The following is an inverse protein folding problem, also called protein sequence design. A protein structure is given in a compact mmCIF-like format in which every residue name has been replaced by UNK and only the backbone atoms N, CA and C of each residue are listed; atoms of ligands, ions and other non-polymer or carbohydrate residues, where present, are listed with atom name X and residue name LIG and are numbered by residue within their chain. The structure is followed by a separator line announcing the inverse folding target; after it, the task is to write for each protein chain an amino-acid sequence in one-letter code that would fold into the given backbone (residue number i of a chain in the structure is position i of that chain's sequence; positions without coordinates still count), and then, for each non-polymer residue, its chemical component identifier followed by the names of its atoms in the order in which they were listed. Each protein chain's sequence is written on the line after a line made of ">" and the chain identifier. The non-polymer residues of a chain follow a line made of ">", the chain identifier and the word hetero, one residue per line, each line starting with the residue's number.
data_IF_310637368738
#
_entry.id   IF_310637368738
#
_cell.length_a   1.000
_cell.length_b   1.000
_cell.length_c   1.000
_cell.angle_alpha   90.00
_cell.angle_beta   90.00
_cell.angle_gamma   90.00
#
_symmetry.space_group_name_H-M   'P 1'
#
loop_
_entity.id
_entity.type
_entity.pdbx_description
1 polymer ?
#
# COMPACT_ATOMS: atom_id res chain seq x y z
N UNK A 1 -3.06 10.55 -27.50
CA UNK A 1 -4.14 11.34 -26.46
C UNK A 1 -3.46 11.54 -25.30
N UNK A 2 -3.90 12.71 -24.60
CA UNK A 2 -3.27 13.81 -23.57
C UNK A 2 -3.16 12.51 -22.54
N UNK A 3 -2.28 12.96 -21.64
CA UNK A 3 -2.28 11.60 -20.27
C UNK A 3 -3.03 12.68 -19.33
N UNK A 4 -4.45 11.72 -18.79
CA UNK A 4 -5.45 11.59 -17.94
C UNK A 4 -4.84 12.99 -16.36
N UNK A 5 -5.83 13.20 -16.28
CA UNK A 5 -5.52 13.86 -14.68
C UNK A 5 -6.60 14.24 -13.26
N UNK A 6 -5.99 14.71 -12.45
CA UNK A 6 -7.00 15.11 -11.39
C UNK A 6 -6.96 16.93 -11.55
N UNK A 7 -7.16 17.57 -10.53
CA UNK A 7 -7.41 18.86 -10.37
C UNK A 7 -6.37 18.89 -8.63
N UNK A 8 -5.57 19.78 -8.66
CA UNK A 8 -4.62 20.27 -7.51
C UNK A 8 -3.24 19.26 -7.86
N UNK A 9 -2.56 18.61 -6.28
CA UNK A 9 -1.65 17.94 -6.70
C UNK A 9 -0.48 18.78 -6.62
N UNK A 10 0.57 18.16 -6.59
CA UNK A 10 2.10 18.62 -6.77
C UNK A 10 3.23 18.10 -7.56
N UNK A 11 4.24 18.14 -7.61
CA UNK A 11 5.15 17.90 -8.21
C UNK A 11 6.45 17.70 -7.60
N UNK A 12 6.58 16.69 -6.59
CA UNK A 12 7.98 16.58 -5.88
C UNK A 12 8.91 16.17 -6.77
N UNK A 13 10.29 16.25 -6.01
CA UNK A 13 10.96 15.24 -6.68
C UNK A 13 11.32 13.96 -6.27
N UNK A 14 11.12 13.39 -7.51
CA UNK A 14 10.93 12.21 -7.98
C UNK A 14 11.72 11.09 -7.42
N UNK A 15 12.97 11.44 -7.13
CA UNK A 15 14.05 10.48 -6.81
C UNK A 15 14.05 8.66 -6.98
N UNK A 16 13.10 8.71 -8.10
CA UNK A 16 13.36 7.22 -8.81
C UNK A 16 14.20 6.88 -9.36
N UNK A 17 15.14 7.68 -9.90
CA UNK A 17 16.69 7.15 -10.41
C UNK A 17 17.67 6.45 -9.37
N UNK A 18 17.45 6.73 -8.40
CA UNK A 18 18.44 5.50 -7.23
C UNK A 18 18.19 4.53 -7.47
N UNK A 19 16.56 3.60 -8.24
CA UNK A 19 16.59 1.93 -7.94
C UNK A 19 15.50 1.97 -9.12
N UNK A 20 15.24 2.74 -9.90
CA UNK A 20 13.97 2.25 -10.73
C UNK A 20 14.87 1.22 -11.73
N UNK A 21 15.93 1.64 -12.44
CA UNK A 21 17.13 0.61 -13.37
C UNK A 21 17.66 -0.73 -12.20
N UNK A 22 17.32 -0.66 -11.52
CA UNK A 22 17.42 -2.17 -10.72
C UNK A 22 16.27 -3.23 -10.35
N UNK A 23 16.85 -4.26 -10.81
CA UNK A 23 16.28 -5.06 -11.18
C UNK A 23 15.97 -5.52 -9.75
N UNK A 24 14.97 -6.67 -9.61
CA UNK A 24 13.75 -6.82 -8.11
C UNK A 24 15.00 -8.25 -7.96
N UNK A 25 16.13 -8.12 -6.69
CA UNK A 25 16.55 -9.22 -5.94
C UNK A 25 15.70 -9.88 -4.71
N UNK A 26 15.83 -11.03 -5.11
CA UNK A 26 15.51 -11.79 -3.64
C UNK A 26 16.48 -11.87 -2.93
N UNK A 27 15.87 -11.79 -1.28
CA UNK A 27 16.56 -11.92 -0.35
C UNK A 27 16.07 -13.01 0.59
N UNK A 28 16.80 -13.79 1.18
CA UNK A 28 16.30 -14.56 2.29
C UNK A 28 16.80 -14.03 3.69
N UNK A 29 15.62 -14.30 4.36
CA UNK A 29 15.91 -13.81 5.24
C UNK A 29 17.07 -14.93 6.58
N UNK A 30 17.45 -14.13 7.54
CA UNK A 30 18.95 -14.69 8.03
C UNK A 30 18.38 -14.82 9.32
N UNK A 31 17.71 -13.97 10.45
CA UNK A 31 17.22 -14.05 11.51
C UNK A 31 15.84 -14.84 11.64
N UNK A 32 15.46 -14.53 12.58
CA UNK A 32 14.21 -14.76 13.36
C UNK A 32 12.99 -13.56 12.20
N UNK A 33 11.83 -14.28 12.17
CA UNK A 33 10.72 -13.65 11.37
C UNK A 33 9.68 -13.62 12.17
N UNK A 34 8.92 -12.20 12.51
CA UNK A 34 8.06 -11.89 13.17
C UNK A 34 6.68 -11.39 12.59
N UNK A 35 5.61 -11.72 12.82
CA UNK A 35 4.49 -11.50 12.11
C UNK A 35 3.26 -11.04 13.13
N UNK A 36 3.40 -9.42 13.25
CA UNK A 36 2.42 -9.24 13.73
C UNK A 36 0.82 -9.41 13.16
N UNK A 37 -0.09 -9.94 14.46
CA UNK A 37 -1.56 -9.94 14.08
C UNK A 37 -2.06 -9.30 13.66
N UNK A 38 -2.09 -8.19 13.73
CA UNK A 38 -2.71 -6.79 12.61
C UNK A 38 -1.58 -6.43 11.56
N UNK A 39 -1.95 -6.68 10.34
CA UNK A 39 -1.05 -6.22 9.25
C UNK A 39 -2.07 -5.91 7.87
N UNK A 40 -3.27 -5.21 8.75
CA UNK A 40 -4.37 -4.92 7.31
C UNK A 40 -5.48 -4.29 8.51
N UNK A 41 -6.55 -3.37 7.85
CA UNK A 41 -7.55 -2.96 8.71
C UNK A 41 -8.57 -3.97 8.85
N UNK A 42 -9.00 -3.65 10.45
CA UNK A 42 -10.35 -4.75 10.78
C UNK A 42 -9.83 -5.44 12.04
N UNK A 43 -10.35 -6.30 12.10
CA UNK A 43 -10.05 -7.21 13.27
C UNK A 43 -8.87 -8.12 13.18
N UNK A 44 -7.88 -8.09 13.89
CA UNK A 44 -6.45 -9.04 14.09
C UNK A 44 -6.87 -10.30 13.82
N UNK A 45 -5.86 -11.00 12.99
CA UNK A 45 -5.47 -12.22 12.84
C UNK A 45 -5.43 -12.93 14.42
N UNK A 46 -5.94 -14.25 14.29
CA UNK A 46 -6.08 -15.14 15.99
C UNK A 46 -4.83 -15.97 15.10
N UNK A 47 -3.65 -16.53 16.33
CA UNK A 47 -3.13 -17.45 16.00
C UNK A 47 -3.68 -19.31 16.06
N UNK A 48 -3.49 -19.97 15.37
CA UNK A 48 -3.75 -21.67 15.01
C UNK A 48 -2.32 -22.58 15.41
N UNK A 49 -1.18 -21.64 15.72
CA UNK A 49 -0.13 -22.15 16.05
C UNK A 49 0.02 -22.35 17.93
N UNK A 50 0.88 -22.99 18.00
CA UNK A 50 1.70 -22.52 19.87
C UNK A 50 2.98 -22.76 19.43
N UNK A 51 3.89 -21.82 21.16
CA UNK A 51 4.99 -22.09 21.01
C UNK A 51 5.24 -23.49 20.85
N UNK A 52 6.38 -23.55 20.24
CA UNK A 52 7.24 -25.19 19.75
C UNK A 52 6.68 -25.73 18.85
N UNK A 53 5.58 -25.24 18.45
CA UNK A 53 5.22 -25.97 16.86
C UNK A 53 6.30 -25.28 15.84
N UNK A 54 6.25 -27.00 14.92
CA UNK A 54 7.19 -26.53 13.64
C UNK A 54 5.91 -26.11 12.40
N UNK A 55 6.51 -25.40 11.49
CA UNK A 55 5.85 -24.73 10.53
C UNK A 55 6.27 -24.92 9.50
N UNK A 56 6.19 -24.42 8.12
CA UNK A 56 6.56 -25.08 6.63
C UNK A 56 6.37 -23.73 6.22
N UNK A 57 7.15 -23.22 5.02
CA UNK A 57 6.57 -21.80 3.92
C UNK A 57 5.43 -22.41 4.19
N UNK A 58 4.61 -21.53 3.65
CA UNK A 58 3.39 -21.12 3.13
C UNK A 58 2.36 -21.86 4.19
N UNK A 59 2.37 -22.31 5.22
CA UNK A 59 1.59 -22.95 6.53
C UNK A 59 0.50 -21.91 6.76
N UNK A 60 -0.36 -22.04 7.01
CA UNK A 60 -0.92 -21.08 7.85
C UNK A 60 -0.65 -20.82 9.53
N UNK A 61 -0.56 -19.77 10.13
CA UNK A 61 -0.24 -19.39 11.22
C UNK A 61 -0.98 -18.82 11.75
N UNK A 62 -2.11 -18.10 10.99
CA UNK A 62 -2.98 -17.24 12.01
C UNK A 62 -4.36 -17.26 10.98
N UNK A 63 -5.83 -17.49 11.86
CA UNK A 63 -6.76 -17.15 10.46
C UNK A 63 -7.54 -15.72 10.89
N UNK A 64 -8.34 -15.38 9.62
CA UNK A 64 -9.01 -14.19 9.76
C UNK A 64 -9.69 -14.08 11.22
N UNK A 65 -9.70 -13.17 12.23
CA UNK A 65 -10.16 -12.70 13.55
C UNK A 65 -11.91 -12.17 13.21
N UNK A 66 -12.51 -12.04 12.04
CA UNK A 66 -13.57 -11.39 11.46
C UNK A 66 -13.59 -11.45 9.90
N UNK A 67 -15.09 -10.55 9.97
CA UNK A 67 -15.40 -10.47 8.62
C UNK A 67 -14.34 -9.70 7.52
N UNK A 68 -13.84 -8.75 8.05
CA UNK A 68 -13.11 -7.67 8.03
C UNK A 68 -11.62 -7.56 8.67
N UNK A 69 -11.13 -9.05 7.79
CA UNK A 69 -9.67 -9.37 8.87
C UNK A 69 -9.03 -10.73 7.46
N UNK A 70 -7.86 -11.21 8.10
CA UNK A 70 -6.79 -11.53 6.86
C UNK A 70 -6.20 -12.73 7.51
N UNK A 71 -6.21 -14.29 7.15
CA UNK A 71 -5.04 -14.90 7.71
C UNK A 71 -3.68 -14.47 7.47
N UNK A 72 -3.04 -15.45 8.62
CA UNK A 72 -1.17 -14.87 7.95
C UNK A 72 -0.52 -16.31 7.67
N UNK A 73 0.26 -16.43 7.14
CA UNK A 73 0.86 -17.67 6.54
C UNK A 73 2.47 -17.55 7.06
N UNK A 74 3.08 -18.53 7.53
CA UNK A 74 4.60 -19.08 7.78
C UNK A 74 5.12 -18.06 6.37
N UNK A 75 6.05 -17.36 6.19
CA UNK A 75 7.32 -16.80 5.23
C UNK A 75 8.31 -18.23 5.04
N UNK A 76 9.02 -18.49 5.99
CA UNK A 76 9.66 -19.08 6.28
C UNK A 76 9.25 -20.65 6.43
N UNK A 77 10.27 -21.88 6.70
CA UNK A 77 10.57 -22.76 7.89
C UNK A 77 10.75 -22.55 9.09
N UNK A 78 10.68 -23.50 10.56
CA UNK A 78 11.17 -23.18 11.54
C UNK A 78 10.16 -23.42 12.52
N UNK A 79 10.12 -22.93 13.70
CA UNK A 79 10.07 -23.64 15.16
C UNK A 79 9.36 -22.18 15.68
N UNK A 80 7.95 -22.25 16.07
CA UNK A 80 7.42 -20.63 16.55
C UNK A 80 7.69 -20.72 18.26
N UNK A 81 8.82 -19.93 17.77
CA UNK A 81 9.75 -19.25 19.33
C UNK A 81 9.05 -18.82 20.57
N UNK A 82 8.00 -18.00 19.89
CA UNK A 82 7.04 -17.22 21.02
C UNK A 82 6.04 -16.61 20.46
N UNK A 83 4.72 -16.00 21.10
CA UNK A 83 3.67 -15.77 21.17
C UNK A 83 3.82 -14.22 21.99
N UNK A 84 4.23 -12.67 21.46
CA UNK A 84 4.57 -11.58 22.30
C UNK A 84 4.48 -10.25 21.30
N UNK A 85 4.51 -9.25 22.22
CA UNK A 85 4.08 -7.93 21.81
C UNK A 85 5.31 -7.80 21.13
N UNK A 86 5.22 -7.32 19.22
CA UNK A 86 6.46 -6.67 19.17
C UNK A 86 6.06 -5.13 18.42
N UNK A 87 7.16 -4.51 17.87
CA UNK A 87 6.87 -3.03 17.49
C UNK A 87 6.78 -3.14 15.97
N UNK A 88 5.57 -2.42 15.97
CA UNK A 88 5.56 -2.03 14.37
C UNK A 88 5.59 -0.98 13.38
N UNK A 89 5.91 -0.56 12.22
CA UNK A 89 6.63 0.60 11.95
C UNK A 89 5.49 2.40 12.39
N UNK A 90 4.62 1.82 12.71
CA UNK A 90 3.63 2.84 13.11
C UNK A 90 3.86 3.45 14.68
N UNK A 91 4.94 2.65 15.29
CA UNK A 91 5.08 2.46 16.79
C UNK A 91 4.43 1.82 17.98
N UNK A 92 3.56 1.19 17.65
CA UNK A 92 3.10 0.86 18.51
C UNK A 92 3.52 -0.55 18.69
N UNK A 93 3.11 -1.22 20.03
CA UNK A 93 3.23 -3.12 19.89
C UNK A 93 2.15 -3.79 19.76
N UNK A 94 2.16 -5.04 19.23
CA UNK A 94 1.20 -5.25 18.39
C UNK A 94 1.57 -7.23 18.82
N UNK A 95 0.49 -8.17 18.99
CA UNK A 95 0.99 -9.22 19.41
C UNK A 95 1.42 -10.03 18.11
N UNK A 96 2.18 -11.16 18.41
CA UNK A 96 2.99 -11.39 17.38
C UNK A 96 3.66 -12.04 17.32
N UNK A 97 3.42 -13.90 16.05
CA UNK A 97 4.16 -14.94 16.08
C UNK A 97 5.64 -14.65 15.47
N UNK A 98 6.14 -15.26 16.83
CA UNK A 98 7.99 -15.20 16.11
C UNK A 98 8.05 -16.51 16.13
N UNK A 99 9.20 -16.35 14.31
CA UNK A 99 9.24 -18.07 14.37
C UNK A 99 10.62 -17.82 14.26
N UNK A 100 11.64 -19.09 15.01
CA UNK A 100 13.22 -19.23 14.87
C UNK A 100 13.20 -19.56 13.18
N UNK A 101 14.15 -19.02 12.66
CA UNK A 101 14.00 -19.27 11.00
C UNK A 101 15.44 -20.67 10.98
N UNK A 102 14.98 -21.61 10.24
CA UNK A 102 16.06 -22.96 9.83
C UNK A 102 16.69 -22.95 9.36
N UNK A 103 16.74 -21.76 8.38
CA UNK A 103 17.38 -21.54 7.12
C UNK A 103 16.92 -22.65 6.08
N UNK A 104 15.73 -23.43 5.92
CA UNK A 104 15.74 -24.88 5.25
C UNK A 104 14.83 -24.13 4.31
N UNK A 105 13.86 -23.51 4.67
CA UNK A 105 12.87 -23.10 3.26
C UNK A 105 11.81 -23.89 3.25
N UNK A 106 11.90 -24.88 3.23
CA UNK A 106 10.88 -26.46 3.39
C UNK A 106 9.07 -25.52 3.24
N UNK A 107 8.89 -25.92 2.07
CA UNK A 107 7.28 -25.14 1.88
C UNK A 107 6.49 -26.44 1.79
N UNK A 108 5.02 -26.08 2.07
CA UNK A 108 3.87 -26.84 1.63
C UNK A 108 3.65 -27.18 0.35
N UNK A 109 3.08 -28.49 -0.31
CA UNK A 109 2.43 -28.44 -1.84
C UNK A 109 1.51 -27.69 -2.00
N UNK A 110 1.73 -26.50 -3.32
CA UNK A 110 0.89 -26.00 -3.17
C UNK A 110 -0.04 -26.82 -4.61
N UNK A 111 -1.60 -26.59 -5.12
CA UNK A 111 -2.32 -27.14 -5.62
C UNK A 111 -2.42 -25.90 -7.14
N UNK A 112 -1.88 -25.57 -8.06
CA UNK A 112 -1.87 -25.16 -8.93
C UNK A 112 -3.85 -25.27 -9.78
N UNK A 113 -4.59 -23.84 -9.95
CA UNK A 113 -5.80 -24.33 -10.91
C UNK A 113 -5.27 -24.62 -12.26
N UNK A 114 -5.57 -25.32 -13.00
CA UNK A 114 -5.42 -25.68 -14.12
C UNK A 114 -6.58 -24.96 -15.37
N UNK A 115 -7.37 -24.43 -14.80
CA UNK A 115 -8.29 -23.86 -15.59
C UNK A 115 -9.03 -23.28 -14.89
N UNK A 116 -8.61 -21.68 -14.70
CA UNK A 116 -9.00 -20.31 -13.63
C UNK A 116 -10.73 -19.86 -14.27
N UNK A 117 -10.43 -20.18 -15.65
CA UNK A 117 -12.24 -20.00 -16.46
C UNK A 117 -13.08 -20.75 -15.69
N UNK A 118 -12.91 -21.66 -15.64
CA UNK A 118 -14.46 -22.44 -14.73
C UNK A 118 -13.91 -22.43 -13.65
N UNK A 119 -13.88 -21.98 -12.86
CA UNK A 119 -13.77 -21.30 -11.35
C UNK A 119 -15.62 -20.57 -11.28
N UNK A 120 -15.99 -20.95 -10.53
CA UNK A 120 -17.19 -19.63 -9.77
C UNK A 120 -16.83 -18.35 -9.34
N UNK A 121 -17.31 -17.57 -9.41
CA UNK A 121 -16.81 -16.22 -8.81
C UNK A 121 -17.21 -16.46 -7.18
N UNK A 122 -17.70 -17.17 -6.55
CA UNK A 122 -17.25 -17.50 -5.16
C UNK A 122 -16.20 -18.20 -4.96
N UNK A 123 -15.82 -18.82 -6.08
CA UNK A 123 -14.41 -19.88 -5.79
C UNK A 123 -13.56 -18.83 -5.59
N UNK A 124 -13.67 -17.87 -6.77
CA UNK A 124 -12.50 -17.47 -7.06
C UNK A 124 -12.21 -16.13 -5.61
N UNK A 125 -13.55 -15.71 -5.15
CA UNK A 125 -13.34 -14.98 -3.91
C UNK A 125 -12.58 -15.52 -3.00
N UNK A 126 -13.06 -17.11 -2.47
CA UNK A 126 -12.66 -17.49 -1.59
C UNK A 126 -11.13 -18.00 -1.44
N UNK A 127 -10.73 -18.18 -2.60
CA UNK A 127 -9.41 -18.24 -2.86
C UNK A 127 -8.57 -17.14 -2.63
N UNK A 128 -8.86 -15.93 -3.11
CA UNK A 128 -8.09 -14.96 -2.40
C UNK A 128 -8.60 -14.53 -1.01
N UNK A 129 -9.42 -14.93 -0.62
CA UNK A 129 -9.73 -14.58 1.42
C UNK A 129 -9.05 -15.87 1.98
N UNK A 130 -8.40 -16.96 1.02
CA UNK A 130 -8.09 -18.12 1.97
C UNK A 130 -6.35 -17.75 1.61
N UNK A 131 -5.70 -16.55 0.80
CA UNK A 131 -4.50 -17.04 0.42
C UNK A 131 -4.11 -15.83 1.39
N UNK A 132 -4.51 -15.09 2.19
CA UNK A 132 -4.36 -13.77 2.60
C UNK A 132 -4.57 -12.43 2.11
N UNK A 133 -4.75 -12.60 0.88
CA UNK A 133 -4.81 -11.09 0.09
C UNK A 133 -5.24 -9.84 0.53
N UNK A 134 -4.72 -9.21 0.71
CA UNK A 134 -4.57 -7.94 1.23
C UNK A 134 -4.35 -6.50 -0.12
N UNK A 135 -4.80 -4.92 0.15
CA UNK A 135 -4.23 -4.03 -0.14
C UNK A 135 -3.05 -4.00 -0.09
N UNK A 136 -2.05 -4.11 -0.99
CA UNK A 136 -0.90 -3.67 -0.99
C UNK A 136 0.00 -2.20 -1.09
N UNK A 137 -1.14 -1.28 -1.13
CA UNK A 137 -0.48 -0.27 -2.07
C UNK A 137 -0.92 1.34 -0.92
N UNK A 138 -1.41 0.31 0.42
CA UNK A 138 -2.34 1.50 0.91
C UNK A 138 -2.07 0.73 2.62
N UNK A 139 -3.73 0.84 3.40
CA UNK A 139 -4.19 0.58 4.76
C UNK A 139 -4.09 -0.77 4.68
N UNK A 140 -4.37 -1.72 3.98
CA UNK A 140 -3.94 -3.22 4.00
C UNK A 140 -5.50 -4.05 3.94
N UNK A 141 -6.81 -2.77 3.51
CA UNK A 141 -7.74 -3.58 3.06
C UNK A 141 -8.42 -5.05 2.93
N UNK A 142 -9.04 -6.43 3.25
CA UNK A 142 -8.79 -7.39 2.86
C UNK A 142 -9.20 -7.12 1.09
N UNK A 143 -8.70 -7.79 0.10
CA UNK A 143 -9.13 -7.81 -1.01
C UNK A 143 -10.23 -8.69 -1.16
N UNK A 144 -10.97 -9.47 -0.61
CA UNK A 144 -11.94 -10.65 -0.56
C UNK A 144 -13.55 -9.69 -0.94
N UNK A 145 -13.50 -8.84 0.61
CA UNK A 145 -14.23 -7.75 0.78
C UNK A 145 -14.69 -6.29 -0.55
N UNK A 146 -13.47 -6.57 -0.82
CA UNK A 146 -13.60 -5.73 -1.92
C UNK A 146 -13.68 -5.90 -3.19
N UNK A 147 -13.60 -6.95 -3.41
CA UNK A 147 -13.85 -7.96 -4.76
C UNK A 147 -15.47 -8.55 -4.48
N UNK A 148 -16.46 -8.22 -3.14
CA UNK A 148 -17.68 -8.71 -2.91
C UNK A 148 -18.40 -7.57 -2.84
N UNK A 149 -18.68 -6.65 -3.71
CA UNK A 149 -19.76 -5.58 -3.38
C UNK A 149 -20.96 -6.21 -3.53
N UNK A 150 -21.93 -5.37 -3.10
CA UNK A 150 -23.18 -5.12 -2.40
C UNK A 150 -23.84 -5.08 -3.71
N UNK A 151 -23.53 -4.58 -4.79
CA UNK A 151 -24.46 -4.68 -6.27
C UNK A 151 -23.18 -4.67 -7.51
N UNK A 152 -22.45 -6.02 -7.36
CA UNK A 152 -21.46 -6.45 -8.42
C UNK A 152 -21.95 -6.35 -10.07
N UNK A 153 -22.98 -5.67 -10.08
CA UNK A 153 -24.09 -5.75 -11.35
C UNK A 153 -23.42 -4.40 -12.18
N UNK A 154 -22.72 -3.62 -10.71
CA UNK A 154 -22.89 -1.93 -11.23
C UNK A 154 -21.45 -1.65 -11.23
N UNK A 155 -20.53 -3.06 -11.39
CA UNK A 155 -18.90 -2.46 -11.54
C UNK A 155 -18.50 -2.49 -13.31
N UNK A 156 -18.33 -1.17 -13.50
CA UNK A 156 -18.04 -0.76 -14.88
C UNK A 156 -17.02 -0.95 -14.84
N UNK A 157 -15.82 -0.55 -13.94
CA UNK A 157 -14.43 -0.66 -14.03
C UNK A 157 -13.43 -1.35 -12.92
N UNK A 158 -12.66 -2.10 -13.38
CA UNK A 158 -11.36 -2.22 -12.58
C UNK A 158 -10.45 -1.69 -12.86
N UNK A 159 -9.75 -1.07 -11.69
CA UNK A 159 -8.85 0.08 -11.64
C UNK A 159 -7.28 -0.36 -11.60
N UNK A 160 -6.70 -0.73 -12.22
CA UNK A 160 -4.92 -1.09 -11.49
C UNK A 160 -4.48 -0.26 -11.27
N UNK A 161 -3.93 0.36 -10.18
CA UNK A 161 -3.25 1.43 -9.82
C UNK A 161 -1.74 1.35 -10.09
N UNK A 162 -1.32 1.97 -10.63
CA UNK A 162 0.09 1.42 -11.45
C UNK A 162 0.84 3.00 -11.58
N UNK A 163 0.52 3.86 -11.05
CA UNK A 163 0.92 4.98 -10.11
C UNK A 163 1.99 5.03 -9.86
N UNK A 164 2.04 4.44 -8.92
CA UNK A 164 3.43 4.90 -8.01
C UNK A 164 3.40 5.70 -7.94
N UNK A 165 3.13 7.21 -7.41
CA UNK A 165 3.04 8.56 -7.44
C UNK A 165 3.81 9.05 -5.89
N UNK A 166 4.18 7.62 -5.26
CA UNK A 166 5.12 8.40 -4.06
C UNK A 166 6.42 8.31 -4.94
N UNK A 167 7.36 9.28 -4.20
CA UNK A 167 8.65 9.71 -4.62
C UNK A 167 9.60 8.70 -4.04
N UNK A 168 10.55 8.48 -4.68
CA UNK A 168 11.60 7.60 -4.35
C UNK A 168 11.20 5.76 -4.58
N UNK A 169 9.82 5.65 -4.74
CA UNK A 169 9.07 4.22 -4.88
C UNK A 169 9.50 3.76 -6.26
N UNK A 170 9.93 2.26 -6.21
CA UNK A 170 9.88 1.78 -7.82
C UNK A 170 9.71 0.46 -7.83
N UNK A 171 8.82 -0.44 -6.48
CA UNK A 171 8.52 -1.49 -6.92
C UNK A 171 7.46 -2.25 -7.65
N UNK A 172 6.30 -1.10 -7.65
CA UNK A 172 5.42 -1.03 -8.69
C UNK A 172 5.71 -1.37 -10.22
N UNK A 173 6.86 -0.30 -10.50
CA UNK A 173 7.76 -0.06 -11.83
C UNK A 173 8.27 -1.44 -11.94
N UNK A 174 9.05 -1.24 -11.12
CA UNK A 174 9.95 -2.92 -11.49
C UNK A 174 8.96 -4.55 -11.70
N UNK A 175 7.83 -4.29 -11.13
CA UNK A 175 6.95 -5.00 -11.07
C UNK A 175 5.79 -5.20 -12.62
N UNK A 176 5.81 -4.48 -12.98
CA UNK A 176 4.91 -4.30 -14.57
C UNK A 176 5.96 -4.33 -15.09
N UNK A 177 7.38 -3.92 -15.50
CA UNK A 177 8.36 -4.70 -16.16
C UNK A 177 8.78 -5.94 -15.96
N UNK A 178 8.75 -6.59 -14.98
CA UNK A 178 9.25 -8.17 -14.47
C UNK A 178 8.47 -9.18 -14.66
N UNK A 179 7.09 -8.92 -14.12
CA UNK A 179 6.23 -9.69 -14.03
C UNK A 179 4.68 -9.07 -14.51
N UNK A 180 4.62 -8.65 -15.87
CA UNK A 180 3.52 -8.41 -16.62
C UNK A 180 2.55 -9.13 -16.70
N UNK A 181 3.10 -10.68 -17.35
CA UNK A 181 1.91 -11.67 -17.26
C UNK A 181 1.15 -11.98 -15.83
N UNK A 182 2.01 -11.83 -14.98
CA UNK A 182 1.25 -11.89 -13.44
C UNK A 182 0.12 -10.75 -13.35
N UNK A 183 0.45 -9.48 -13.58
CA UNK A 183 -0.75 -8.52 -13.83
C UNK A 183 -2.09 -8.25 -14.39
N UNK A 184 -1.50 -9.09 -15.44
CA UNK A 184 -2.25 -9.08 -17.00
C UNK A 184 -3.34 -10.42 -16.63
N UNK A 185 -2.70 -11.05 -15.99
CA UNK A 185 -3.29 -12.57 -15.83
C UNK A 185 -4.48 -12.51 -14.61
N UNK A 186 -3.31 -12.19 -13.56
CA UNK A 186 -4.63 -11.45 -12.53
C UNK A 186 -5.76 -10.15 -11.89
N UNK A 187 -5.52 -9.40 -13.41
CA UNK A 187 -6.72 -8.47 -13.75
C UNK A 187 -7.62 -8.80 -14.39
N UNK A 188 -7.51 -10.06 -15.50
CA UNK A 188 -8.51 -11.06 -16.44
C UNK A 188 -9.25 -12.25 -15.14
N UNK A 189 -8.70 -12.60 -13.97
CA UNK A 189 -9.15 -13.14 -12.49
C UNK A 189 -10.06 -12.36 -12.22
N UNK A 190 -10.01 -11.14 -11.83
CA UNK A 190 -10.65 -10.15 -11.46
C UNK A 190 -11.79 -9.94 -12.50
N UNK A 191 -11.79 -9.52 -13.38
CA UNK A 191 -12.60 -9.55 -14.27
C UNK A 191 -13.79 -10.64 -14.71
N UNK A 192 -13.17 -11.56 -13.81
CA UNK A 192 -14.11 -12.87 -13.99
C UNK A 192 -15.60 -12.11 -13.03
N UNK A 193 -15.20 -12.07 -12.38
CA UNK A 193 -16.59 -11.28 -10.64
C UNK A 193 -17.11 -10.35 -11.51
N UNK A 194 -17.14 -10.08 -12.69
CA UNK A 194 -17.76 -8.25 -13.14
C UNK A 194 -17.89 -8.55 -14.77
N UNK A 195 -18.64 -8.91 -15.21
CA UNK A 195 -19.62 -9.14 -16.19
C UNK A 195 -19.31 -8.25 -17.65
N UNK A 196 -19.76 -7.23 -16.79
CA UNK A 196 -19.52 -5.96 -17.64
C UNK A 196 -18.41 -4.65 -17.46
N UNK A 197 -17.75 -5.35 -16.57
CA UNK A 197 -16.21 -4.03 -16.35
C UNK A 197 -14.97 -4.49 -17.34
N UNK A 198 -14.83 -3.14 -17.09
CA UNK A 198 -13.60 -2.95 -18.05
C UNK A 198 -12.31 -2.82 -17.12
N UNK A 199 -11.05 -3.35 -17.36
CA UNK A 199 -9.62 -3.53 -16.67
C UNK A 199 -9.18 -2.22 -17.28
N UNK A 200 -9.05 -1.73 -16.21
CA UNK A 200 -7.80 -0.01 -16.52
C UNK A 200 -6.32 -0.22 -16.00
N UNK A 201 -5.38 0.25 -16.56
CA UNK A 201 -3.95 -0.39 -15.82
C UNK A 201 -3.73 1.67 -16.21
N UNK A 202 -4.02 2.36 -14.64
CA UNK A 202 -3.76 3.69 -14.73
C UNK A 202 -1.83 3.70 -14.47
N UNK A 203 -1.63 4.30 -15.42
CA UNK A 203 0.32 4.33 -15.17
C UNK A 203 0.93 5.98 -15.59
N UNK A 204 1.47 6.04 -14.86
CA UNK A 204 1.78 7.32 -14.91
C UNK A 204 3.33 7.78 -16.23
N UNK A 205 2.75 9.15 -16.92
CA UNK A 205 3.62 8.64 -18.16
C UNK A 205 4.87 9.31 -17.80
N UNK A 206 5.77 8.82 -16.72
CA UNK A 206 7.17 8.98 -16.32
C UNK A 206 7.82 7.79 -16.71
N UNK A 207 6.64 6.50 -16.56
CA UNK A 207 7.15 5.30 -17.02
C UNK A 207 6.44 4.62 -18.48
N UNK A 208 7.27 5.50 -19.66
CA UNK A 208 6.94 5.10 -21.07
C UNK A 208 6.95 3.44 -21.42
N UNK A 209 8.36 2.70 -20.83
CA UNK A 209 8.48 1.46 -21.20
C UNK A 209 7.48 0.73 -20.17
N UNK A 210 7.01 1.11 -19.41
CA UNK A 210 5.69 -0.05 -18.95
C UNK A 210 4.07 0.25 -19.50
N UNK A 211 4.05 1.39 -19.87
CA UNK A 211 2.96 2.06 -21.17
C UNK A 211 3.33 1.25 -22.38
N UNK A 212 4.48 1.08 -22.87
CA UNK A 212 4.62 0.84 -24.21
C UNK A 212 4.45 -1.06 -23.90
N UNK A 213 4.94 -1.99 -23.12
CA UNK A 213 5.23 -2.98 -22.98
C UNK A 213 3.57 -3.63 -22.34
N UNK A 214 3.17 -3.03 -21.77
CA UNK A 214 1.76 -3.08 -20.86
C UNK A 214 0.62 -2.95 -22.26
N UNK A 215 0.57 -2.25 -23.22
CA UNK A 215 -0.03 -1.74 -24.38
C UNK A 215 0.18 -3.28 -25.20
N UNK A 216 0.89 -3.32 -25.67
CA UNK A 216 1.07 -4.50 -26.42
C UNK A 216 0.81 -5.96 -26.15
N UNK A 217 0.67 -6.38 -24.70
CA UNK A 217 0.57 -7.21 -23.90
C UNK A 217 -0.86 -7.58 -23.79
N UNK A 218 -1.44 -6.46 -23.75
CA UNK A 218 -2.58 -6.35 -23.49
C UNK A 218 -3.52 -5.63 -24.74
N UNK A 219 -2.93 -6.05 -26.20
CA UNK A 219 -3.62 -5.45 -27.51
C UNK A 219 -4.79 -6.24 -28.06
N UNK A 220 -4.57 -7.69 -27.78
CA UNK A 220 -5.85 -8.57 -28.40
C UNK A 220 -7.09 -8.90 -27.09
N UNK A 221 -7.00 -8.09 -25.67
CA UNK A 221 -7.90 -8.20 -24.36
C UNK A 221 -8.75 -7.05 -24.58
N UNK A 222 -10.33 -7.33 -25.14
CA UNK A 222 -10.98 -6.44 -25.46
C UNK A 222 -11.87 -5.68 -24.16
N UNK A 223 -11.09 -6.19 -23.24
CA UNK A 223 -11.32 -5.37 -21.57
C UNK A 223 -10.65 -5.32 -21.38
N UNK A 224 -9.43 -5.16 -21.49
CA UNK A 224 -8.06 -4.50 -20.75
C UNK A 224 -7.70 -2.96 -21.70
N UNK A 225 -7.59 -1.96 -20.98
CA UNK A 225 -6.46 -1.01 -21.48
C UNK A 225 -5.66 -0.44 -20.47
N UNK A 226 -4.64 0.17 -21.26
CA UNK A 226 -3.64 1.02 -20.77
C UNK A 226 -4.11 2.66 -20.80
N UNK A 227 -4.08 3.49 -19.93
CA UNK A 227 -4.60 4.25 -19.38
C UNK A 227 -3.39 5.35 -18.78
N UNK A 228 -2.97 6.39 -19.77
CA UNK A 228 -1.87 7.04 -19.42
C UNK A 228 -2.14 8.33 -18.63
N UNK A 229 -1.37 7.99 -17.32
CA UNK A 229 -2.00 9.80 -16.50
C UNK A 229 -0.62 10.40 -15.99
N UNK A 230 -1.24 11.82 -15.74
CA UNK A 230 0.28 12.72 -15.66
C UNK A 230 0.92 12.59 -14.57
N UNK A 231 2.22 12.56 -14.73
CA UNK A 231 2.96 12.48 -13.53
C UNK A 231 3.04 13.35 -12.76
N UNK A 232 2.42 13.29 -11.48
CA UNK A 232 2.01 13.90 -10.29
C UNK A 232 1.48 13.41 -9.08
N UNK A 233 2.07 14.10 -7.54
CA UNK A 233 1.53 13.35 -6.57
C UNK A 233 0.30 14.06 -6.33
N UNK A 234 -1.33 13.79 -5.43
CA UNK A 234 -1.12 11.85 -5.37
C UNK A 234 -1.84 11.43 -6.83
N UNK A 235 -1.65 11.00 -7.67
CA UNK A 235 -2.75 10.86 -8.49
C UNK A 235 -2.53 9.11 -8.65
N UNK A 236 -1.62 8.61 -7.70
CA UNK A 236 -2.53 7.26 -7.27
C UNK A 236 -3.03 7.52 -6.05
N UNK A 237 -3.52 8.29 -5.57
CA UNK A 237 -4.74 8.64 -4.81
C UNK A 237 -5.94 7.99 -5.13
N UNK A 238 -6.64 6.79 -4.25
CA UNK A 238 -8.00 5.82 -4.87
C UNK A 238 -8.80 7.19 -5.49
N UNK A 239 -9.28 8.40 -4.98
CA UNK A 239 -10.49 9.02 -5.14
C UNK A 239 -9.61 10.06 -6.85
N UNK A 240 -8.43 10.13 -6.72
CA UNK A 240 -7.65 11.44 -7.88
C UNK A 240 -7.87 9.81 -8.67
N UNK A 241 -7.21 8.90 -8.99
CA UNK A 241 -7.31 7.95 -9.79
C UNK A 241 -8.39 7.67 -10.26
N UNK A 242 -9.38 7.35 -9.46
CA UNK A 242 -11.14 6.72 -9.92
C UNK A 242 -11.12 8.30 -10.62
N UNK A 243 -11.28 9.47 -10.71
CA UNK A 243 -11.55 10.97 -11.27
C UNK A 243 -10.55 11.20 -12.29
N UNK A 244 -9.26 10.39 -12.53
CA UNK A 244 -8.62 10.97 -13.25
C UNK A 244 -9.09 9.39 -14.56
N UNK A 245 -9.37 8.47 -14.12
CA UNK A 245 -9.60 7.34 -15.26
C UNK A 245 -11.07 7.58 -15.68
N UNK A 246 -11.88 8.04 -14.99
CA UNK A 246 -13.81 7.69 -15.16
C UNK A 246 -14.47 9.47 -15.70
N UNK A 247 -13.82 10.27 -14.34
CA UNK A 247 -14.56 11.28 -14.84
C UNK A 247 -15.59 11.41 -13.60
N UNK A 248 -15.72 10.43 -12.60
CA UNK A 248 -16.03 10.23 -11.46
C UNK A 248 -15.86 10.75 -10.36
N UNK A 249 -16.41 11.22 -9.07
CA UNK A 249 -16.03 12.36 -7.78
C UNK A 249 -16.73 11.35 -6.91
N UNK A 250 -15.51 10.58 -5.74
CA UNK A 250 -16.20 10.04 -4.50
C UNK A 250 -15.76 10.66 -3.26
N UNK A 251 -16.62 11.06 -2.22
CA UNK A 251 -16.74 11.33 -1.11
C UNK A 251 -16.49 10.09 -0.02
N UNK A 252 -16.02 10.96 1.05
CA UNK A 252 -15.67 10.47 2.34
C UNK A 252 -17.01 9.08 2.64
N UNK A 253 -17.90 9.54 2.83
CA UNK A 253 -18.89 8.75 2.72
C UNK A 253 -19.48 7.30 2.03
N UNK A 254 -18.52 7.52 0.75
CA UNK A 254 -18.67 6.60 -0.53
C UNK A 254 -17.43 5.63 -0.67
N UNK A 255 -18.00 4.60 -1.15
CA UNK A 255 -17.00 3.35 -1.68
C UNK A 255 -16.34 3.72 -2.74
N UNK A 256 -15.37 3.27 -3.53
CA UNK A 256 -14.91 2.71 -5.04
C UNK A 256 -16.00 2.25 -5.65
N UNK A 257 -16.84 1.34 -5.33
CA UNK A 257 -17.92 0.68 -5.88
C UNK A 257 -19.52 1.35 -5.93
N UNK A 258 -19.34 2.85 -5.16
CA UNK A 258 -20.84 3.05 -5.42
C UNK A 258 -20.19 4.08 -6.60
N UNK A 259 -19.09 4.18 -6.90
CA UNK A 259 -19.01 5.03 -8.25
C UNK A 259 -18.98 4.14 -9.13
N UNK A 260 -19.05 2.22 -9.36
CA UNK A 260 -18.85 1.53 -10.35
C UNK A 260 -17.78 1.62 -10.57
N UNK A 261 -16.38 1.25 -9.77
CA UNK A 261 -15.42 0.95 -10.04
C UNK A 261 -14.91 -0.05 -8.35
N UNK A 262 -13.46 -0.92 -9.08
CA UNK A 262 -12.69 -1.83 -7.98
C UNK A 262 -11.56 -1.28 -8.35
N UNK A 263 -10.32 -0.70 -7.40
CA UNK A 263 -9.27 -0.29 -7.44
C UNK A 263 -8.07 -0.76 -6.24
N UNK A 264 -7.19 -1.83 -7.57
CA UNK A 264 -6.34 -2.31 -6.86
C UNK A 264 -4.52 -2.17 -6.75
N UNK A 265 -3.86 -1.87 -6.36
CA UNK A 265 -2.31 -1.98 -6.83
C UNK A 265 -1.66 -3.35 -7.54
N UNK A 266 -0.82 -2.87 -8.00
CA UNK A 266 -0.32 -3.59 -8.75
C UNK A 266 0.25 -4.93 -8.25
N UNK A 267 0.56 -4.91 -7.22
CA UNK A 267 1.05 -6.26 -5.96
C UNK A 267 -0.11 -6.98 -5.61
N UNK A 268 -0.92 -6.15 -5.37
CA UNK A 268 -2.66 -6.68 -5.13
C UNK A 268 -3.07 -7.80 -5.97
N UNK A 269 -2.80 -7.23 -7.67
CA UNK A 269 -3.40 -7.94 -8.56
C UNK A 269 -2.63 -8.97 -8.62
N UNK A 270 -1.46 -9.26 -8.76
CA UNK A 270 -0.22 -10.13 -8.65
C UNK A 270 -0.98 -11.24 -8.10
N UNK A 271 -0.72 -10.58 -6.24
CA UNK A 271 -1.10 -11.47 -5.51
C UNK A 271 -2.54 -12.45 -5.60
N UNK A 272 -3.63 -11.94 -6.20
CA UNK A 272 -4.96 -12.70 -6.98
C UNK A 272 -4.37 -13.61 -7.74
N UNK A 273 -3.63 -12.96 -8.83
CA UNK A 273 -3.18 -13.98 -9.75
C UNK A 273 -2.55 -15.35 -9.31
N UNK A 274 -1.31 -15.32 -7.94
CA UNK A 274 -0.55 -16.51 -7.41
C UNK A 274 -1.42 -16.75 -6.41
N UNK A 275 -2.77 -16.23 -5.65
CA UNK A 275 -3.57 -16.83 -5.49
C UNK A 275 -4.68 -17.83 -5.69
N UNK A 276 -4.93 -17.64 -7.15
CA UNK A 276 -6.10 -18.17 -7.94
C UNK A 276 -5.22 -19.68 -8.58
N UNK A 277 -4.55 -18.78 -9.27
CA UNK A 277 -3.33 -19.76 -10.47
C UNK A 277 -2.48 -20.49 -10.10
N UNK A 278 -1.86 -19.69 -8.79
CA UNK A 278 -0.94 -20.17 -8.67
C UNK A 278 -1.14 -21.62 -6.77
N UNK A 279 -2.55 -21.11 -6.26
CA UNK A 279 -2.82 -21.74 -5.27
C UNK A 279 -1.63 -20.95 -4.21
N UNK A 280 -0.98 -20.11 -4.36
CA UNK A 280 0.21 -19.39 -3.35
C UNK A 280 -0.11 -18.65 -2.21
N UNK A 281 -0.97 -18.62 -1.20
CA UNK A 281 -0.82 -17.63 -0.35
C UNK A 281 0.44 -16.57 -0.11
N UNK A 282 0.08 -15.36 0.65
CA UNK A 282 1.00 -13.90 0.60
C UNK A 282 1.79 -14.62 1.60
N UNK A 283 3.12 -14.83 1.23
CA UNK A 283 4.11 -14.65 2.17
C UNK A 283 5.20 -14.03 1.94
N UNK A 284 5.56 -13.47 0.41
CA UNK A 284 6.88 -12.30 -0.10
C UNK A 284 5.65 -10.85 -0.15
N UNK A 285 6.91 -10.42 -0.15
CA UNK A 285 6.63 -8.78 -0.45
C UNK A 285 7.68 -8.32 -0.81
N UNK A 286 7.63 -6.95 -2.02
CA UNK A 286 8.61 -6.31 -2.80
C UNK A 286 8.68 -4.83 -1.86
N UNK A 287 9.75 -4.41 -1.53
CA UNK A 287 9.84 -3.34 -1.19
C UNK A 287 11.16 -2.53 -1.93
N UNK A 288 11.30 -0.82 -1.95
CA UNK A 288 12.34 -0.78 -2.42
C UNK A 288 12.91 0.31 -1.56
N UNK A 289 14.08 -0.30 -1.32
CA UNK A 289 15.10 0.29 -0.33
C UNK A 289 15.75 1.21 -0.52
N UNK A 290 15.90 2.12 -0.34
CA UNK A 290 16.61 3.91 -1.36
C UNK A 290 17.23 4.72 -0.13
N UNK A 291 17.57 5.82 -0.85
CA UNK A 291 17.34 6.90 -0.03
C UNK A 291 19.07 7.07 -0.10
N UNK A 292 19.20 8.81 0.15
CA UNK A 292 20.93 9.18 -0.51
C UNK A 292 21.78 8.70 0.97
N UNK A 293 21.24 7.81 1.88
CA UNK A 293 21.96 7.20 3.02
C UNK A 293 22.26 5.97 2.58
N UNK A 294 21.20 4.98 1.81
CA UNK A 294 21.72 3.72 1.25
C UNK A 294 22.84 3.28 0.22
N UNK A 295 24.06 2.46 0.79
CA UNK A 295 25.12 1.90 -0.15
C UNK A 295 24.71 1.39 -1.40
N UNK A 296 23.56 0.43 -1.43
CA UNK A 296 22.84 0.28 -2.90
C UNK A 296 21.38 -0.25 -3.16
N UNK A 297 20.66 1.32 -3.36
CA UNK A 297 19.45 1.78 -3.44
C UNK A 297 19.13 0.67 -4.46
N UNK A 298 17.63 -0.28 -3.98
CA UNK A 298 17.06 -1.21 -5.29
C UNK A 298 15.68 -1.59 -4.85
N UNK A 299 14.99 -2.87 -5.33
CA UNK A 299 14.06 -3.32 -5.04
C UNK A 299 14.17 -4.84 -4.89
N UNK A 300 13.74 -5.19 -3.63
CA UNK A 300 14.54 -5.98 -2.94
C UNK A 300 12.86 -7.15 -2.61
N UNK A 301 12.47 -8.53 -3.04
CA UNK A 301 11.75 -9.68 -2.90
C UNK A 301 12.13 -10.57 -1.37
N UNK A 302 11.05 -10.26 -0.74
CA UNK A 302 11.79 -10.74 0.63
C UNK A 302 10.51 -11.51 1.24
N UNK A 303 10.64 -12.35 2.37
CA UNK A 303 9.54 -13.17 3.17
C UNK A 303 8.90 -11.75 4.24
N UNK A 304 7.88 -12.14 4.09
CA UNK A 304 7.38 -11.26 5.40
C UNK A 304 7.69 -11.51 6.76
N UNK A 305 7.62 -10.40 7.23
CA UNK A 305 8.26 -10.37 8.49
C UNK A 305 9.55 -10.63 9.02
N UNK A 306 10.36 -10.32 7.53
CA UNK A 306 12.05 -10.30 7.64
C UNK A 306 12.11 -8.84 8.75
N UNK A 307 12.85 -8.30 9.18
CA UNK A 307 13.40 -7.05 9.89
C UNK A 307 13.58 -6.06 8.48
N UNK A 308 13.67 -4.87 9.08
CA UNK A 308 14.09 -3.86 8.00
C UNK A 308 15.74 -3.68 8.36
N UNK A 309 16.29 -3.87 9.35
CA UNK A 309 17.83 -4.14 9.58
C UNK A 309 18.12 -5.22 8.62
N UNK A 310 17.68 -6.21 8.16
CA UNK A 310 18.27 -7.24 7.15
C UNK A 310 18.26 -6.80 5.59
N UNK A 311 16.86 -6.16 5.42
CA UNK A 311 16.61 -5.44 4.16
C UNK A 311 17.58 -4.19 3.89
N UNK A 312 18.27 -3.52 4.87
CA UNK A 312 19.17 -2.81 4.69
C UNK A 312 20.58 -3.26 4.88
N UNK A 313 20.62 -4.25 5.23
CA UNK A 313 22.06 -4.92 4.94
C UNK A 313 21.70 -5.52 3.56
N UNK A 314 21.32 -6.60 3.00
CA UNK A 314 20.69 -6.89 2.00
C UNK A 314 21.08 -4.99 0.39
N UNK A 315 20.69 -4.68 1.04
CA UNK A 315 20.99 -3.12 0.41
C UNK A 315 22.34 -2.40 0.26
N UNK A 316 23.76 -3.52 1.06
CA UNK A 316 24.67 -2.99 1.06
C UNK A 316 24.87 -2.44 2.47
N UNK A 317 23.79 -2.01 3.18
CA UNK A 317 24.28 -0.85 4.00
C UNK A 317 24.27 0.40 4.14
N UNK A 318 24.48 1.40 5.01
CA UNK A 318 24.47 2.67 4.80
C UNK A 318 26.16 3.13 4.51
N UNK A 319 25.48 4.28 3.90
CA UNK A 319 26.93 4.66 3.07
C UNK A 319 27.46 5.93 4.16
N UNK A 320 26.63 6.41 4.82
CA UNK A 320 25.80 7.17 5.63
C UNK A 320 24.82 7.32 6.71
N UNK A 321 25.31 7.48 7.77
CA UNK A 321 24.03 7.01 8.80
C UNK A 321 23.11 8.24 8.80
N UNK A 322 21.91 7.89 8.46
CA UNK A 322 20.68 8.17 8.81
C UNK A 322 20.03 9.17 9.28
N UNK A 323 19.85 10.38 8.70
CA UNK A 323 19.07 11.68 10.08
C UNK A 323 17.23 10.58 10.13
N UNK A 324 17.27 10.65 9.06
CA UNK A 324 15.70 10.52 9.09
C UNK A 324 15.26 8.83 7.87
N UNK A 325 14.98 7.81 8.99
CA UNK A 325 14.58 6.79 8.46
C UNK A 325 12.60 6.54 8.00
N UNK A 326 12.07 6.37 6.76
CA UNK A 326 10.57 6.15 6.73
C UNK A 326 10.51 4.79 6.14
N UNK A 327 9.41 4.66 6.68
CA UNK A 327 8.28 3.05 6.22
C UNK A 327 7.55 3.65 5.33
N UNK A 328 7.90 3.24 3.80
CA UNK A 328 6.75 4.06 3.00
C UNK A 328 7.67 5.25 2.28
N UNK A 329 6.90 5.94 1.55
CA UNK A 329 7.51 7.41 0.84
C UNK A 329 7.19 8.81 1.47
N UNK A 330 7.86 9.55 1.07
CA UNK A 330 7.94 10.88 1.72
C UNK A 330 7.05 11.46 2.16
N UNK A 331 6.17 11.34 1.34
CA UNK A 331 4.73 12.28 1.88
C UNK A 331 3.60 11.78 2.63
N UNK A 332 3.65 9.99 2.38
CA UNK A 332 2.57 9.57 3.78
C UNK A 332 3.40 8.50 4.54
N UNK A 333 4.68 8.29 4.19
CA UNK A 333 4.83 7.48 5.05
C UNK A 333 5.33 7.58 6.65
N UNK A 334 5.81 6.61 7.53
CA UNK A 334 5.83 6.83 8.97
C UNK A 334 7.47 6.84 9.22
N UNK A 335 7.89 7.59 9.57
CA UNK A 335 9.50 7.99 10.41
C UNK A 335 9.71 6.83 11.51
N UNK A 336 10.14 6.29 11.59
CA UNK A 336 10.89 4.82 11.98
C UNK A 336 12.11 5.81 13.26
N UNK A 337 12.22 5.47 14.42
CA UNK A 337 13.54 5.32 15.03
C UNK A 337 14.40 3.81 15.38
N UNK A 338 13.38 3.19 15.11
CA UNK A 338 15.01 1.58 14.60
C UNK A 338 14.47 0.97 13.32
N UNK A 339 15.31 -0.03 13.61
CA UNK A 339 15.54 -1.06 12.06
C UNK A 339 14.95 -2.15 12.59
N UNK A 340 14.39 -2.25 13.70
CA UNK A 340 14.26 -3.67 14.13
C UNK A 340 12.89 -4.17 14.78
N UNK A 341 12.20 -3.90 13.02
CA UNK A 341 10.89 -3.79 13.23
C UNK A 341 10.67 -4.77 12.11
N UNK A 342 9.78 -5.35 11.96
CA UNK A 342 9.12 -6.43 11.36
C UNK A 342 8.77 -5.75 9.91
N UNK A 343 8.72 -6.01 8.89
CA UNK A 343 7.65 -6.15 7.49
C UNK A 343 6.84 -7.05 7.72
N UNK A 344 5.61 -5.94 7.00
CA UNK A 344 4.46 -6.87 7.11
C UNK A 344 3.64 -6.76 5.33
N UNK A 345 2.67 -7.61 5.02
CA UNK A 345 1.97 -6.94 4.14
C UNK A 345 2.00 -5.62 3.37
N UNK A 346 1.63 -5.08 4.14
CA UNK A 346 1.20 -3.10 3.38
C UNK A 346 2.73 -3.05 3.72
N UNK A 347 4.49 -3.32 3.93
CA UNK A 347 5.39 -2.33 3.49
C UNK A 347 5.64 -2.44 1.89
N UNK A 348 5.72 -1.36 1.87
CA UNK A 348 6.13 -0.85 0.48
C UNK A 348 7.44 -0.14 0.02
N UNK A 349 8.16 0.18 0.93
CA UNK A 349 9.56 0.58 0.89
C UNK A 349 10.04 1.29 1.97
N UNK A 350 11.39 1.58 2.51
CA UNK A 350 12.40 1.83 3.39
C UNK A 350 13.16 2.95 2.67
N UNK A 351 12.59 4.60 3.27
CA UNK A 351 13.70 4.92 2.59
C UNK A 351 14.32 6.09 3.92
N UNK A 352 15.67 6.13 3.30
CA UNK A 352 16.73 6.30 4.53
C UNK A 352 17.55 7.91 3.82
N UNK A 353 17.14 8.49 4.85
CA UNK A 353 18.00 10.00 3.82
C UNK A 353 19.05 10.58 5.31
N UNK A 354 20.18 10.96 4.61
CA UNK A 354 21.42 11.54 5.42
C UNK A 354 21.26 12.72 6.31
N UNK A 355 20.02 13.56 6.06
CA UNK A 355 19.53 14.56 6.18
C UNK A 355 18.09 14.70 6.51
N UNK A 356 17.65 15.35 7.22
CA UNK A 356 16.55 15.65 8.27
C UNK A 356 16.44 17.66 8.09
N UNK A 357 15.75 17.94 6.35
CA UNK A 357 15.88 19.26 6.32
C UNK A 357 14.41 19.65 7.10
N UNK A 358 13.61 18.58 7.11
CA UNK A 358 12.54 19.49 7.55
C UNK A 358 12.28 19.40 9.12
N UNK A 359 12.56 18.76 9.84
CA UNK A 359 12.76 18.85 11.41
C UNK A 359 13.46 20.21 12.34
N UNK A 360 14.22 20.39 11.23
CA UNK A 360 15.35 21.53 11.61
C UNK A 360 14.69 23.03 11.07
N UNK A 361 13.36 22.99 10.44
CA UNK A 361 12.91 24.10 10.14
C UNK A 361 12.15 24.59 11.36
N UNK A 362 11.68 25.69 11.65
CA UNK A 362 10.82 26.03 12.84
C UNK A 362 9.81 26.62 11.56
N UNK A 363 8.37 26.39 12.23
CA UNK A 363 7.02 26.96 11.25
C UNK A 363 6.95 28.41 11.80
N UNK A 364 6.55 29.21 10.54
CA UNK A 364 6.34 30.77 11.05
C UNK A 364 5.12 30.91 11.01
N UNK A 365 4.37 31.86 11.04
CA UNK A 365 2.93 31.97 10.62
C UNK A 365 2.23 32.39 9.34
N UNK A 366 1.19 31.83 9.20
CA UNK A 366 0.55 32.09 7.71
C UNK A 366 0.75 33.15 7.21
N UNK A 367 1.33 33.44 5.97
CA UNK A 367 0.89 34.70 5.25
C UNK A 367 0.22 34.39 4.25
N UNK A 368 -1.10 33.58 4.11
CA UNK A 368 -2.45 33.98 3.57
C UNK A 368 -1.71 33.65 2.19
N UNK A 369 -1.05 33.19 1.49
CA UNK A 369 -1.06 33.00 0.46
C UNK A 369 -1.47 31.95 -0.61
N UNK A 370 -2.76 31.08 -0.37
CA UNK A 370 -3.24 30.04 -0.63
C UNK A 370 -2.57 28.84 -1.78
N UNK A 371 -1.08 28.56 -1.91
CA UNK A 371 -0.60 27.31 -2.22
C UNK A 371 -1.12 26.18 -1.79
N UNK A 372 -1.55 25.83 -0.32
CA UNK A 372 -2.32 25.05 0.21
C UNK A 372 -3.35 24.47 -0.45
N UNK A 373 -4.40 25.89 -0.98
CA UNK A 373 -5.87 25.35 -1.60
C UNK A 373 -5.66 24.94 -2.63
N UNK A 374 -4.75 25.66 -3.44
CA UNK A 374 -4.52 25.43 -4.89
C UNK A 374 -4.09 23.59 -5.25
N UNK A 375 -2.89 23.64 -3.93
CA UNK A 375 -2.46 21.99 -3.97
C UNK A 375 -3.08 20.79 -3.84
N UNK A 376 -4.12 21.39 -3.00
CA UNK A 376 -4.96 20.33 -2.40
C UNK A 376 -5.84 19.59 -3.42
N UNK A 377 -5.92 18.52 -3.33
CA UNK A 377 -6.66 17.16 -4.65
C UNK A 377 -7.97 17.42 -4.09
N UNK A 378 -8.57 16.93 -3.01
CA UNK A 378 -9.98 17.84 -2.53
C UNK A 378 -10.64 18.90 -2.31
N UNK A 379 -9.91 20.22 -3.00
CA UNK A 379 -10.44 21.42 -3.06
C UNK A 379 -10.38 21.80 -1.67
N UNK A 380 -10.25 21.76 -0.44
CA UNK A 380 -9.98 22.03 0.75
C UNK A 380 -9.25 23.44 0.84
N UNK A 381 -9.67 23.95 2.44
CA UNK A 381 -8.98 24.94 2.78
C UNK A 381 -8.05 24.78 3.76
N UNK A 382 -6.67 24.29 3.36
CA UNK A 382 -6.01 23.33 4.47
C UNK A 382 -5.49 24.11 5.87
N UNK A 383 -5.41 25.43 5.36
CA UNK A 383 -4.96 26.22 6.35
C UNK A 383 -5.84 26.61 7.47
N UNK A 384 -7.61 26.88 6.90
CA UNK A 384 -8.41 26.82 7.80
C UNK A 384 -8.93 26.04 8.70
N UNK A 385 -8.75 24.07 8.18
CA UNK A 385 -8.58 23.50 8.68
C UNK A 385 -7.73 23.17 9.67
N UNK A 386 -6.53 23.33 9.71
CA UNK A 386 -5.34 23.01 10.67
C UNK A 386 -6.00 24.29 11.91
N UNK A 387 -5.91 25.63 11.29
CA UNK A 387 -6.42 26.39 12.22
C UNK A 387 -7.70 25.63 13.00
N UNK A 388 -8.92 25.29 12.79
CA UNK A 388 -9.40 24.82 13.31
C UNK A 388 -9.30 23.49 14.18
N UNK A 389 -8.71 22.49 13.84
CA UNK A 389 -7.93 21.28 14.80
C UNK A 389 -7.09 22.29 15.90
N UNK A 390 -6.17 22.58 15.69
CA UNK A 390 -5.10 23.15 16.60
C UNK A 390 -5.80 24.16 17.70
N UNK A 391 -7.08 24.59 17.35
CA UNK A 391 -8.34 25.27 18.23
C UNK A 391 -8.96 24.76 18.80
N UNK A 392 -9.47 22.91 18.77
CA UNK A 392 -10.52 22.06 19.20
C UNK A 392 -11.83 21.96 18.07
N UNK A 393 -11.55 23.38 17.53
CA UNK A 393 -13.00 23.30 17.24
C UNK A 393 -14.03 22.77 15.80
N UNK A 394 -13.75 21.49 16.60
CA UNK A 394 -14.27 20.20 15.78
C UNK A 394 -15.66 20.37 14.98
N UNK A 395 -16.64 20.98 15.27
CA UNK A 395 -17.52 21.23 14.60
C UNK A 395 -17.33 22.03 13.50
N UNK A 396 -16.60 23.09 13.61
CA UNK A 396 -16.02 24.16 12.36
C UNK A 396 -15.80 23.76 11.65
N UNK A 397 -14.45 22.27 11.71
CA UNK A 397 -13.71 21.57 11.33
C UNK A 397 -14.83 20.41 10.28
N UNK A 398 -15.65 20.09 10.48
CA UNK A 398 -16.48 19.43 9.95
C UNK A 398 -17.70 20.49 9.02
N UNK A 399 -18.34 21.31 9.61
CA UNK A 399 -18.97 22.12 8.64
C UNK A 399 -18.41 22.57 7.24
N UNK A 400 -16.37 22.51 7.24
CA UNK A 400 -15.64 22.95 6.37
C UNK A 400 -15.35 21.82 5.73
N UNK A 401 -15.73 20.88 5.70
CA UNK A 401 -15.59 19.08 5.34
C UNK A 401 -13.90 19.11 5.24
N UNK A 402 -13.85 18.64 6.95
CA UNK A 402 -12.43 18.42 6.85
C UNK A 402 -12.13 17.04 6.99
N UNK A 403 -13.47 16.05 7.02
CA UNK A 403 -13.45 14.74 7.00
C UNK A 403 -13.23 14.39 5.34
N UNK A 404 -13.20 15.37 4.25
CA UNK A 404 -12.72 15.10 2.88
C UNK A 404 -11.32 14.74 2.58
N UNK A 405 -10.31 14.99 3.83
CA UNK A 405 -9.10 15.31 4.00
C UNK A 405 -8.60 13.77 3.62
N UNK A 406 -7.70 13.98 2.74
CA UNK A 406 -7.11 12.44 2.05
C UNK A 406 -5.81 12.18 2.76
N UNK A 407 -5.49 13.19 3.53
CA UNK A 407 -3.99 13.22 4.42
C UNK A 407 -3.08 13.01 3.84
N UNK A 408 -2.88 13.54 2.49
CA UNK A 408 -1.57 12.93 1.57
C UNK A 408 -0.68 14.04 1.63
N UNK A 409 -0.79 15.40 2.07
CA UNK A 409 0.94 15.84 2.89
C UNK A 409 1.08 17.39 1.41
N UNK A 410 0.27 17.34 0.30
CA UNK A 410 0.52 18.05 -0.63
C UNK A 410 0.24 19.31 0.06
N UNK A 411 -0.50 19.57 0.65
CA UNK A 411 -0.48 21.03 1.76
C UNK A 411 0.53 21.85 2.32
N UNK A 412 1.21 20.51 3.29
CA UNK A 412 2.15 20.92 3.71
C UNK A 412 3.16 21.23 3.22
N UNK A 413 3.99 20.56 2.32
CA UNK A 413 5.08 20.37 0.95
C UNK A 413 4.95 21.35 0.38
N UNK A 414 3.91 22.49 0.17
CA UNK A 414 3.87 23.42 -0.84
C UNK A 414 3.63 24.73 0.29
N UNK A 415 3.74 24.50 1.85
CA UNK A 415 3.70 25.51 2.55
C UNK A 415 5.03 26.30 2.55
N UNK A 416 5.31 27.76 2.52
CA UNK A 416 6.26 28.69 2.62
C UNK A 416 6.54 28.47 4.21
N UNK A 417 5.65 28.89 4.86
CA UNK A 417 5.76 28.96 6.21
C UNK A 417 5.98 27.87 7.04
N UNK A 418 6.57 26.44 6.32
CA UNK A 418 6.48 25.43 6.83
C UNK A 418 5.49 24.89 7.30
N UNK A 419 4.75 25.19 7.72
CA UNK A 419 3.23 24.65 8.14
C UNK A 419 3.18 23.08 8.25
N UNK A 420 2.91 22.55 9.44
CA UNK A 420 2.51 21.00 9.38
C UNK A 420 1.27 20.68 9.56
N UNK A 421 0.70 20.94 7.82
CA UNK A 421 -1.08 21.12 7.83
C UNK A 421 -1.80 19.98 7.80
N UNK A 422 -1.20 19.42 7.07
CA UNK A 422 -1.69 17.48 7.21
C UNK A 422 -1.82 16.86 8.19
N UNK A 423 -0.88 17.40 9.66
CA UNK A 423 -0.70 16.69 10.37
C UNK A 423 -1.83 16.93 11.35
N UNK A 424 -1.49 18.49 11.51
CA UNK A 424 -3.21 19.34 12.39
C UNK A 424 -4.03 18.32 11.83
N UNK A 425 -4.35 18.59 10.65
CA UNK A 425 -5.85 18.04 10.37
C UNK A 425 -6.13 16.41 10.47
N UNK A 426 -5.24 15.77 10.65
CA UNK A 426 -4.81 14.30 10.70
C UNK A 426 -5.37 14.26 12.51
N UNK A 427 -4.46 15.03 12.78
CA UNK A 427 -4.94 15.02 14.73
C UNK A 427 -7.00 15.03 14.99
N UNK A 428 -7.00 15.81 14.48
CA UNK A 428 -8.83 15.44 14.36
C UNK A 428 -9.13 14.81 13.36
N UNK A 429 -9.02 14.13 12.24
CA UNK A 429 -9.29 13.26 12.08
C UNK A 429 -9.40 11.91 12.70
N UNK A 430 -8.20 11.86 12.93
CA UNK A 430 -8.03 10.85 14.44
C UNK A 430 -9.00 10.58 15.49
N UNK A 431 -8.67 11.60 16.30
CA UNK A 431 -9.84 11.62 17.46
C UNK A 431 -11.19 11.84 17.31
N UNK A 432 -12.15 12.23 16.32
CA UNK A 432 -13.23 11.53 15.98
C UNK A 432 -13.53 10.44 15.53
N UNK A 433 -12.56 9.73 14.60
CA UNK A 433 -12.58 8.75 14.05
C UNK A 433 -12.66 6.99 15.17
N UNK A 434 -11.82 7.59 16.04
CA UNK A 434 -11.59 6.46 16.78
C UNK A 434 -11.88 6.71 18.16
N UNK A 435 -12.24 7.52 18.90
CA UNK A 435 -12.69 7.88 19.73
C UNK A 435 -14.45 7.12 20.47
N UNK A 436 -14.41 5.99 21.17
CA UNK A 436 -15.75 5.41 20.84
C UNK A 436 -16.81 7.00 21.61
N UNK A 437 -17.52 6.94 20.44
CA UNK A 437 -18.90 7.87 21.17
C UNK A 437 -19.31 6.86 22.29
N UNK A 438 -18.91 6.81 23.41
CA UNK A 438 -19.80 6.56 24.69
C UNK A 438 -19.80 7.60 25.80
N UNK A 439 -20.66 8.03 24.95
CA UNK A 439 -21.76 9.65 25.26
C UNK A 439 -22.90 8.37 25.90
N UNK A 440 -22.63 7.31 26.40
CA UNK A 440 -23.61 7.05 28.18
C UNK A 440 -23.49 7.93 29.02
N UNK A 441 -24.12 8.70 29.44
CA UNK A 441 -24.32 9.43 31.14
C UNK A 441 -26.26 9.47 30.35
#
# INVERSE_FOLDING_TARGET
>A
MGSKTFKGGVHPYEGKELAKDQPIVEVLPKGDLVYPLSQHIGAPATPVVAVGDKVLKGQKIAEAGGFVSSPIYASASGTVKAIEPHRVAVGDMVNSIVIENDGAFEEVEYTPCEDVTALSKEEIVNKVKEAGVVGMGGAGFPTHVKLSPKEPEKIEYVIANCAECEPYLTADYRRMLENPEELIGGMKIILQLFDHAKGVLGIEDNKPDCIEKLTELVKDEPRIEVCPLQTKYPQGGERQLIYAVTGRAINSKMLPADAGCIVDNVETIIAVYRAVKLGRPVTNRISTITGDAIANPGNFLYSIGTSYAELVEAAGGFKTQPEKIISGGPMMGFAMFSLDIPTTKTSSSLLCLSKDEVSKVEPSACINCGRCVEACPEQLIPSRLAKFSNNGLAEAFESWHGLECVECGSCSFVCPARRQLAQSIKTVSYTHLTLPTNSLV
#
